data_IF_708803563830
#
_entry.id   IF_708803563830
#
_cell.length_a   1.000
_cell.length_b   1.000
_cell.length_c   1.000
_cell.angle_alpha   90.00
_cell.angle_beta   90.00
_cell.angle_gamma   90.00
#
_symmetry.space_group_name_H-M   'P 1'
#
loop_
_entity.id
_entity.type
_entity.pdbx_description
1 polymer ?
#
# COMPACT_ATOMS: atom_id res chain seq x y z
N UNK A 1 -68.58 -1.25 -114.56
CA UNK A 1 -67.89 -2.30 -115.95
C UNK A 1 -66.48 -2.36 -115.42
N UNK A 2 -66.46 -4.15 -114.76
CA UNK A 2 -66.20 -4.60 -116.38
C UNK A 2 -64.68 -4.39 -117.24
N UNK A 3 -63.98 -4.63 -117.20
CA UNK A 3 -63.62 -6.20 -117.29
C UNK A 3 -61.58 -6.23 -117.12
N UNK A 4 -61.22 -7.21 -116.96
CA UNK A 4 -60.84 -8.31 -116.94
C UNK A 4 -59.25 -8.62 -116.58
N UNK A 5 -58.90 -9.45 -115.09
CA UNK A 5 -59.27 -11.31 -114.98
C UNK A 5 -58.23 -12.40 -115.50
N UNK A 6 -57.42 -13.16 -115.16
CA UNK A 6 -56.76 -14.05 -115.59
C UNK A 6 -55.71 -14.43 -114.38
N UNK A 7 -55.59 -15.41 -113.48
CA UNK A 7 -56.54 -16.14 -113.33
C UNK A 7 -54.74 -17.39 -113.05
N UNK A 8 -54.40 -17.67 -112.24
CA UNK A 8 -53.17 -18.91 -112.22
C UNK A 8 -54.03 -19.64 -110.57
N UNK A 9 -53.66 -20.78 -110.27
CA UNK A 9 -53.70 -22.03 -108.96
C UNK A 9 -52.40 -22.76 -109.28
N UNK A 10 -52.24 -23.62 -108.49
CA UNK A 10 -52.52 -23.95 -107.21
C UNK A 10 -51.71 -24.53 -106.05
N UNK A 11 -52.14 -24.82 -104.67
CA UNK A 11 -51.68 -25.39 -103.51
C UNK A 11 -51.64 -27.08 -103.69
N UNK A 12 -51.02 -27.70 -102.83
CA UNK A 12 -50.98 -27.40 -101.85
C UNK A 12 -49.41 -28.50 -101.35
N UNK A 13 -48.66 -28.15 -99.81
CA UNK A 13 -48.12 -28.68 -99.01
C UNK A 13 -47.47 -30.52 -98.77
N UNK A 14 -46.25 -30.62 -98.00
CA UNK A 14 -46.61 -30.14 -96.43
C UNK A 14 -45.04 -29.92 -95.84
N UNK A 15 -45.03 -29.68 -94.34
CA UNK A 15 -44.40 -30.05 -93.56
C UNK A 15 -42.47 -30.42 -93.67
N UNK A 16 -41.72 -29.55 -92.56
CA UNK A 16 -40.69 -30.02 -92.11
C UNK A 16 -40.96 -28.88 -90.86
N UNK A 17 -40.75 -29.73 -89.90
CA UNK A 17 -40.61 -29.16 -88.20
C UNK A 17 -39.19 -28.50 -88.23
N UNK A 18 -38.72 -27.85 -86.44
CA UNK A 18 -37.77 -27.90 -86.22
C UNK A 18 -37.04 -26.65 -87.26
N UNK A 19 -36.40 -25.54 -86.51
CA UNK A 19 -36.04 -25.41 -85.19
C UNK A 19 -35.88 -24.03 -84.66
N UNK A 20 -36.51 -23.45 -83.92
CA UNK A 20 -36.40 -22.45 -82.93
C UNK A 20 -35.59 -22.97 -81.99
N UNK A 21 -34.73 -22.42 -81.92
CA UNK A 21 -33.70 -22.82 -80.93
C UNK A 21 -32.13 -22.34 -80.65
N UNK A 22 -31.83 -21.19 -80.50
CA UNK A 22 -30.74 -19.88 -80.97
C UNK A 22 -30.96 -18.61 -80.21
N UNK A 23 -31.66 -18.27 -78.93
CA UNK A 23 -31.28 -17.25 -78.35
C UNK A 23 -29.75 -17.28 -77.47
N UNK A 24 -28.88 -16.02 -78.20
CA UNK A 24 -27.64 -16.23 -77.44
C UNK A 24 -28.53 -15.74 -75.43
N UNK A 25 -28.39 -16.82 -74.29
CA UNK A 25 -28.25 -16.61 -72.75
C UNK A 25 -27.76 -15.38 -72.61
N UNK A 26 -28.37 -14.02 -72.10
CA UNK A 26 -27.74 -13.57 -72.03
C UNK A 26 -26.48 -13.67 -70.60
N UNK A 27 -25.30 -13.69 -70.72
CA UNK A 27 -24.35 -13.86 -69.90
C UNK A 27 -24.52 -12.88 -68.50
N UNK A 28 -25.14 -13.49 -67.49
CA UNK A 28 -25.43 -13.43 -66.16
C UNK A 28 -24.55 -12.00 -65.35
N UNK A 29 -25.06 -10.96 -65.20
CA UNK A 29 -23.47 -10.03 -64.85
C UNK A 29 -22.63 -10.50 -63.33
N UNK A 30 -21.47 -10.62 -63.71
CA UNK A 30 -20.60 -10.79 -62.51
C UNK A 30 -21.02 -10.06 -61.74
N UNK A 31 -21.51 -10.21 -60.62
CA UNK A 31 -20.91 -9.72 -59.06
C UNK A 31 -20.09 -8.89 -59.10
N UNK A 32 -20.57 -7.87 -58.28
CA UNK A 32 -19.21 -6.79 -57.59
C UNK A 32 -18.48 -8.02 -56.85
N UNK A 33 -17.42 -7.88 -56.37
CA UNK A 33 -15.95 -8.08 -55.65
C UNK A 33 -16.83 -8.07 -54.49
N UNK A 34 -16.78 -8.78 -53.31
CA UNK A 34 -17.40 -8.49 -52.07
C UNK A 34 -16.47 -7.45 -51.51
N UNK A 35 -17.10 -6.39 -50.34
CA UNK A 35 -16.36 -5.61 -50.04
C UNK A 35 -15.13 -6.14 -49.05
N UNK A 36 -14.15 -5.58 -49.01
CA UNK A 36 -12.61 -5.49 -48.32
C UNK A 36 -13.31 -6.17 -46.97
N UNK A 37 -12.79 -6.62 -46.00
CA UNK A 37 -13.08 -6.89 -44.18
C UNK A 37 -12.86 -5.69 -44.10
N UNK A 38 -13.10 -5.19 -42.50
CA UNK A 38 -13.48 -4.23 -41.92
C UNK A 38 -11.61 -4.38 -41.26
N UNK A 39 -11.21 -3.22 -41.35
CA UNK A 39 -9.58 -2.86 -41.33
C UNK A 39 -9.64 -2.71 -39.89
N UNK A 40 -9.09 -3.76 -38.52
CA UNK A 40 -8.67 -3.84 -37.52
C UNK A 40 -7.63 -2.79 -36.88
N UNK A 41 -6.89 -2.35 -38.22
CA UNK A 41 -5.70 -1.87 -37.95
C UNK A 41 -5.64 -0.48 -37.39
N UNK A 42 -6.90 -0.01 -37.21
CA UNK A 42 -7.06 1.20 -36.76
C UNK A 42 -7.51 1.02 -34.93
N UNK A 43 -8.06 -0.17 -35.04
CA UNK A 43 -8.32 -0.56 -33.49
C UNK A 43 -7.18 -0.74 -33.04
N UNK A 44 -6.47 -1.88 -33.23
CA UNK A 44 -5.57 -2.42 -32.98
C UNK A 44 -4.14 -1.01 -32.70
N UNK A 45 -4.24 -0.16 -33.20
CA UNK A 45 -3.55 1.07 -33.07
C UNK A 45 -4.12 1.62 -32.01
N UNK A 46 -5.35 1.67 -31.52
CA UNK A 46 -6.10 2.37 -30.45
C UNK A 46 -5.90 1.26 -29.02
N UNK A 47 -6.12 0.45 -29.23
CA UNK A 47 -5.56 -0.58 -28.48
C UNK A 47 -4.27 -0.27 -27.73
N UNK A 48 -3.53 -0.74 -28.46
CA UNK A 48 -1.41 -0.34 -28.18
C UNK A 48 -1.43 1.06 -27.57
N UNK A 49 -2.34 2.22 -28.39
CA UNK A 49 -1.73 3.36 -27.38
C UNK A 49 -3.02 3.62 -26.12
N UNK A 50 -4.09 2.95 -25.77
CA UNK A 50 -4.38 2.96 -24.77
C UNK A 50 -4.27 1.85 -23.67
N UNK A 51 -3.13 0.53 -24.21
CA UNK A 51 -1.81 0.13 -23.17
C UNK A 51 -1.12 0.67 -22.58
N UNK A 52 -0.14 1.34 -23.81
CA UNK A 52 0.90 2.17 -23.44
C UNK A 52 -0.17 3.54 -22.48
N UNK A 53 -0.35 4.38 -22.53
CA UNK A 53 -1.12 5.17 -21.74
C UNK A 53 -1.81 4.82 -20.46
N UNK A 54 -2.22 3.36 -20.28
CA UNK A 54 -2.45 2.65 -19.52
C UNK A 54 -1.26 2.53 -18.08
N UNK A 55 -0.59 1.99 -19.28
CA UNK A 55 0.96 1.95 -18.45
C UNK A 55 1.77 2.80 -17.96
N UNK A 56 1.87 3.75 -19.04
CA UNK A 56 2.66 4.96 -18.38
C UNK A 56 1.91 5.79 -17.28
N UNK A 57 0.68 5.76 -16.84
CA UNK A 57 -0.39 6.41 -15.99
C UNK A 57 -0.21 5.49 -14.55
N UNK A 58 0.06 3.87 -14.50
CA UNK A 58 -0.15 3.20 -13.56
C UNK A 58 1.60 3.12 -13.21
N UNK A 59 2.24 3.46 -13.85
CA UNK A 59 3.80 3.82 -13.63
C UNK A 59 4.17 5.56 -12.70
N UNK A 60 3.43 6.48 -13.43
CA UNK A 60 3.73 7.48 -12.94
C UNK A 60 2.84 7.77 -11.71
N UNK A 61 1.60 6.74 -11.51
CA UNK A 61 1.35 6.89 -9.88
C UNK A 61 2.03 6.28 -8.81
N UNK A 62 2.91 5.02 -9.16
CA UNK A 62 3.15 4.28 -8.35
C UNK A 62 4.56 5.47 -8.20
N UNK A 63 5.26 6.19 -8.85
CA UNK A 63 6.34 6.94 -8.66
C UNK A 63 5.75 7.60 -7.64
N UNK A 64 4.81 8.10 -7.89
CA UNK A 64 4.12 9.60 -7.23
C UNK A 64 4.13 9.34 -6.34
N UNK A 65 3.27 7.97 -5.58
CA UNK A 65 3.18 7.53 -4.17
C UNK A 65 4.95 6.96 -3.79
N UNK A 66 5.82 6.70 -4.55
CA UNK A 66 7.34 6.29 -3.92
C UNK A 66 7.71 8.07 -3.41
N UNK A 67 7.59 8.86 -4.10
CA UNK A 67 8.16 10.29 -4.35
C UNK A 67 7.37 10.94 -2.80
N UNK A 68 6.00 10.60 -2.44
CA UNK A 68 5.44 11.04 -1.31
C UNK A 68 6.24 10.38 -0.24
N UNK A 69 6.33 9.52 -0.07
CA UNK A 69 7.24 8.61 1.02
C UNK A 69 8.28 8.70 1.53
N UNK A 70 9.13 9.03 0.16
CA UNK A 70 10.29 9.81 0.16
C UNK A 70 10.48 10.87 1.23
N UNK A 71 9.04 12.03 0.57
CA UNK A 71 9.45 13.33 0.94
C UNK A 71 9.16 13.47 2.25
N UNK A 72 7.96 12.75 3.03
CA UNK A 72 8.02 12.32 3.76
C UNK A 72 9.21 12.03 5.08
N UNK A 73 10.22 11.27 4.76
CA UNK A 73 10.77 10.22 5.15
C UNK A 73 12.06 11.75 5.11
N UNK A 74 12.41 12.29 4.11
CA UNK A 74 13.70 13.15 4.02
C UNK A 74 13.20 14.36 5.05
N UNK A 75 11.63 15.10 5.16
CA UNK A 75 11.45 16.00 5.83
C UNK A 75 11.75 15.65 7.23
N UNK A 76 10.73 14.48 7.87
CA UNK A 76 11.27 14.11 9.01
C UNK A 76 12.58 13.53 9.74
N UNK A 77 13.29 13.21 8.65
CA UNK A 77 14.31 12.31 8.96
C UNK A 77 15.73 13.70 9.27
N UNK A 78 14.91 14.73 8.38
CA UNK A 78 16.34 16.30 8.86
C UNK A 78 15.84 16.70 10.20
N UNK A 79 15.02 16.86 10.66
CA UNK A 79 14.63 17.42 12.01
C UNK A 79 14.78 16.66 13.09
N UNK A 80 15.04 14.86 12.87
CA UNK A 80 15.31 14.20 14.11
C UNK A 80 16.77 13.86 13.84
N UNK A 81 17.60 14.66 12.48
CA UNK A 81 18.84 14.50 12.89
C UNK A 81 19.28 16.20 13.37
N UNK A 82 18.95 17.18 13.33
CA UNK A 82 19.06 18.55 13.99
C UNK A 82 18.87 18.16 15.14
N UNK A 83 17.69 17.66 16.46
CA UNK A 83 17.45 17.20 17.34
C UNK A 83 18.79 16.16 18.34
N UNK A 84 18.99 15.19 16.93
CA UNK A 84 20.12 14.64 17.54
C UNK A 84 21.55 15.44 17.94
N UNK A 85 22.05 16.03 16.56
CA UNK A 85 23.01 16.67 17.15
C UNK A 85 23.26 17.98 17.97
N UNK A 86 21.90 18.59 18.10
CA UNK A 86 21.78 19.41 19.53
C UNK A 86 21.72 18.79 20.74
N UNK A 87 21.43 17.41 20.94
CA UNK A 87 21.55 16.55 22.20
C UNK A 87 23.01 15.98 22.21
N UNK A 88 23.17 17.08 23.70
CA UNK A 88 24.82 16.62 24.28
C UNK A 88 24.79 14.97 24.61
N UNK A 89 23.77 14.15 25.29
CA UNK A 89 24.28 12.65 25.13
C UNK A 89 24.42 11.96 23.84
N UNK A 90 23.74 12.51 22.75
CA UNK A 90 23.98 11.71 21.44
C UNK A 90 25.53 12.45 21.19
N UNK A 91 25.44 13.43 20.90
CA UNK A 91 26.63 14.48 20.69
C UNK A 91 28.23 13.48 21.05
N UNK A 92 28.09 13.62 22.63
CA UNK A 92 29.06 12.85 23.32
C UNK A 92 29.25 11.09 23.27
N UNK A 93 28.69 10.82 22.52
CA UNK A 93 28.50 9.23 22.95
C UNK A 93 28.99 8.40 21.42
N UNK A 94 28.21 9.37 20.08
CA UNK A 94 28.62 8.85 19.30
C UNK A 94 29.32 9.42 18.19
N UNK A 95 30.16 10.81 18.71
CA UNK A 95 31.24 12.00 18.50
C UNK A 95 30.67 12.64 17.42
N UNK A 96 30.67 13.65 16.89
CA UNK A 96 30.73 15.09 15.37
C UNK A 96 31.86 14.61 14.53
N UNK A 97 31.08 14.85 13.69
CA UNK A 97 29.58 14.94 13.16
C UNK A 97 28.75 13.82 12.92
N UNK A 98 27.44 14.11 12.85
CA UNK A 98 26.89 12.93 13.02
C UNK A 98 26.40 12.82 11.96
N UNK A 99 26.17 11.65 11.21
CA UNK A 99 25.84 11.49 9.61
C UNK A 99 24.63 10.77 9.91
N UNK A 100 23.84 10.80 8.96
CA UNK A 100 22.50 9.85 8.62
C UNK A 100 23.03 8.89 7.57
N UNK A 101 22.96 7.38 7.57
CA UNK A 101 22.98 6.31 7.29
C UNK A 101 22.54 6.30 6.41
N UNK A 102 22.52 4.96 5.27
CA UNK A 102 21.97 4.38 4.38
C UNK A 102 20.15 4.46 4.32
N UNK A 103 19.66 5.92 2.90
CA UNK A 103 18.19 5.09 3.07
C UNK A 103 17.39 3.67 3.12
N UNK A 104 17.79 2.96 2.52
CA UNK A 104 17.49 1.26 2.36
C UNK A 104 17.10 1.04 3.52
N UNK A 105 18.14 1.37 4.81
CA UNK A 105 18.14 0.50 5.67
C UNK A 105 17.17 1.42 6.91
N UNK A 106 16.50 2.09 6.39
CA UNK A 106 15.52 3.01 7.04
C UNK A 106 14.53 2.27 7.21
N UNK A 107 13.43 2.26 8.21
CA UNK A 107 12.35 2.14 7.89
C UNK A 107 11.25 2.80 8.43
N UNK A 108 9.39 3.07 7.78
CA UNK A 108 8.71 3.90 8.01
C UNK A 108 7.52 3.59 7.80
N UNK A 109 6.69 3.60 8.97
CA UNK A 109 5.35 3.24 8.98
C UNK A 109 4.02 4.59 9.48
N UNK A 110 3.63 4.61 8.37
CA UNK A 110 2.56 5.86 8.11
C UNK A 110 1.53 5.21 8.73
N UNK A 111 0.48 6.34 9.45
CA UNK A 111 -0.58 5.80 10.19
C UNK A 111 -2.01 6.25 9.20
N UNK A 112 -3.21 6.00 9.37
CA UNK A 112 -4.44 6.02 8.61
C UNK A 112 -4.39 7.47 8.65
N UNK A 113 -4.72 8.21 6.91
CA UNK A 113 -5.10 9.50 6.62
C UNK A 113 -3.62 9.98 7.17
N UNK A 114 -2.33 9.60 6.89
CA UNK A 114 -1.63 9.68 6.81
C UNK A 114 -1.37 11.10 7.90
N UNK A 115 -1.58 11.00 8.87
CA UNK A 115 -1.48 11.84 10.27
C UNK A 115 -0.35 11.95 11.33
N UNK A 116 0.37 10.29 11.30
CA UNK A 116 1.11 9.95 11.96
C UNK A 116 2.03 9.41 11.62
N UNK A 117 3.59 9.13 11.72
CA UNK A 117 4.75 8.79 11.84
C UNK A 117 5.49 8.06 12.69
N UNK A 118 5.63 6.90 12.22
CA UNK A 118 6.66 6.12 13.29
C UNK A 118 8.21 6.03 11.97
N UNK A 119 9.32 6.56 12.37
CA UNK A 119 10.46 5.91 11.50
C UNK A 119 11.54 5.68 12.31
N UNK A 120 12.42 5.12 11.68
CA UNK A 120 13.12 4.12 12.45
C UNK A 120 14.84 4.49 11.19
N UNK A 121 15.78 5.25 11.59
CA UNK A 121 17.11 5.11 10.89
C UNK A 121 18.39 5.01 11.45
N UNK A 122 19.42 4.27 10.83
CA UNK A 122 20.71 4.75 11.50
C UNK A 122 21.59 5.80 10.93
N UNK A 123 21.90 5.97 12.21
CA UNK A 123 23.51 7.06 12.32
C UNK A 123 24.66 6.70 12.27
N UNK A 124 25.49 7.48 12.05
CA UNK A 124 27.32 7.05 12.60
C UNK A 124 28.13 8.40 12.84
N UNK A 125 28.62 7.96 13.61
CA UNK A 125 29.72 8.93 14.22
C UNK A 125 30.78 8.61 14.57
N UNK A 126 32.03 9.13 14.44
CA UNK A 126 34.20 8.92 14.87
C UNK A 126 33.76 7.99 15.90
N UNK A 127 32.56 7.88 16.52
CA UNK A 127 33.16 7.02 18.14
C UNK A 127 32.23 6.05 18.56
N UNK A 128 31.08 6.04 17.26
CA UNK A 128 30.44 4.95 17.36
C UNK A 128 28.78 4.83 16.18
N UNK A 129 28.16 3.74 16.31
CA UNK A 129 26.79 3.71 14.94
C UNK A 129 25.49 3.90 16.12
N UNK A 130 24.45 3.97 15.54
CA UNK A 130 23.48 3.62 16.47
C UNK A 130 22.17 4.37 15.24
N UNK A 131 20.64 4.46 16.10
CA UNK A 131 19.80 3.94 15.55
C UNK A 131 18.78 5.03 15.94
N UNK A 132 18.51 6.23 15.55
CA UNK A 132 17.42 6.95 15.82
C UNK A 132 15.75 6.34 15.39
N UNK A 133 15.21 6.73 16.36
CA UNK A 133 13.67 6.04 16.52
C UNK A 133 12.95 6.84 16.78
N UNK A 134 12.05 7.18 16.22
CA UNK A 134 10.92 8.31 16.67
C UNK A 134 9.70 8.32 16.07
N UNK A 135 8.64 9.65 16.36
CA UNK A 135 7.28 9.30 16.19
C UNK A 135 7.12 10.62 16.02
N UNK A 136 6.70 11.17 15.12
CA UNK A 136 6.06 12.51 14.49
C UNK A 136 4.39 12.64 13.87
N UNK A 137 3.88 13.85 14.11
CA UNK A 137 2.15 14.00 14.02
C UNK A 137 2.82 15.47 12.77
N UNK A 138 1.56 15.23 11.81
CA UNK A 138 1.25 16.29 10.93
C UNK A 138 0.41 17.04 11.68
N UNK A 139 1.23 18.23 11.94
CA UNK A 139 0.02 19.53 12.18
C UNK A 139 -0.03 20.42 10.44
N UNK A 140 -0.66 21.25 10.78
CA UNK A 140 -1.14 21.52 9.73
C UNK A 140 -3.01 20.93 8.95
N UNK A 141 -4.05 21.82 8.77
CA UNK A 141 -5.19 21.72 8.17
C UNK A 141 -4.85 20.83 6.90
N UNK A 142 -6.17 20.25 6.19
CA UNK A 142 -6.40 19.38 5.40
C UNK A 142 -6.21 20.22 3.82
N UNK A 143 -5.41 20.97 3.81
CA UNK A 143 -5.37 22.18 2.31
C UNK A 143 -5.22 20.64 0.98
N UNK A 144 -5.71 21.71 0.16
CA UNK A 144 -5.66 20.66 -1.55
C UNK A 144 -4.07 20.99 -2.02
N UNK A 145 -3.24 20.92 -1.43
CA UNK A 145 -1.64 21.08 -1.69
C UNK A 145 -0.87 20.12 -0.74
N UNK A 146 -1.68 19.49 -0.49
CA UNK A 146 -0.48 18.32 0.91
C UNK A 146 0.42 17.94 0.45
N UNK A 147 1.21 18.17 -1.13
CA UNK A 147 2.36 17.66 -1.55
C UNK A 147 3.23 18.86 -2.09
N UNK A 148 2.78 19.78 -1.91
CA UNK A 148 3.51 20.89 -2.20
C UNK A 148 3.95 21.35 -0.78
N UNK A 149 3.07 21.64 -0.03
CA UNK A 149 3.39 21.82 1.66
C UNK A 149 4.74 21.05 1.67
N UNK A 150 5.51 21.33 2.38
CA UNK A 150 6.55 21.14 2.97
C UNK A 150 5.95 20.58 4.54
N UNK A 151 5.75 19.44 4.70
CA UNK A 151 4.48 19.57 6.03
C UNK A 151 5.68 19.64 7.37
N UNK A 152 4.41 19.97 8.25
CA UNK A 152 4.99 20.85 9.63
C UNK A 152 4.70 19.22 10.41
N UNK A 153 5.57 18.26 10.16
CA UNK A 153 5.90 17.16 11.35
C UNK A 153 6.29 17.89 12.65
N UNK A 154 5.26 17.47 13.57
CA UNK A 154 6.36 17.30 15.01
C UNK A 154 6.54 16.22 15.55
N UNK A 155 7.80 16.38 15.80
CA UNK A 155 8.54 14.69 16.14
C UNK A 155 8.22 14.74 18.17
N UNK A 156 7.01 14.42 18.34
CA UNK A 156 6.27 14.00 19.76
C UNK A 156 7.33 13.35 20.57
N UNK A 157 8.50 12.25 20.08
CA UNK A 157 8.81 11.33 20.99
C UNK A 157 10.50 10.53 20.18
N UNK A 158 11.19 11.05 20.38
CA UNK A 158 12.71 10.48 19.66
C UNK A 158 13.50 10.06 20.75
N UNK A 159 13.95 8.68 20.72
CA UNK A 159 14.63 7.95 21.06
C UNK A 159 16.09 7.79 20.00
N UNK A 160 17.43 7.55 21.35
CA UNK A 160 18.72 7.39 20.30
C UNK A 160 18.60 6.32 20.92
N UNK A 161 19.31 4.88 20.03
CA UNK A 161 19.84 3.91 20.34
C UNK A 161 21.05 3.73 20.27
N UNK A 162 22.26 4.17 20.88
CA UNK A 162 23.41 3.87 20.54
C UNK A 162 25.12 2.99 20.72
N UNK A 163 25.76 2.21 19.64
CA UNK A 163 26.18 1.35 19.85
C UNK A 163 27.93 2.42 20.11
N UNK A 164 28.34 2.73 21.21
CA UNK A 164 29.32 3.32 21.84
C UNK A 164 30.70 2.03 21.99
N UNK A 165 32.08 2.34 21.60
CA UNK A 165 33.23 1.73 21.84
C UNK A 165 33.72 2.31 23.54
N UNK A 166 33.37 1.44 24.25
CA UNK A 166 34.64 1.71 25.56
C UNK A 166 35.94 1.31 25.29
N UNK A 167 36.75 2.06 26.10
CA UNK A 167 38.25 1.60 25.90
C UNK A 167 38.92 0.73 25.85
N UNK A 168 38.07 -0.49 26.76
CA UNK A 168 37.72 -1.79 26.32
C UNK A 168 37.79 -3.01 25.17
N UNK A 169 37.65 -2.18 23.89
CA UNK A 169 37.22 -2.29 23.36
C UNK A 169 35.59 -3.17 23.01
N UNK A 170 35.16 -3.42 23.89
CA UNK A 170 33.45 -3.41 23.74
C UNK A 170 32.72 -3.05 23.41
N UNK A 171 31.80 -3.17 22.86
CA UNK A 171 30.53 -2.15 22.66
C UNK A 171 29.38 -2.44 23.50
N UNK A 172 28.75 -0.79 23.68
CA UNK A 172 28.22 -0.99 24.93
C UNK A 172 26.67 -0.04 24.04
N UNK A 173 25.35 -0.67 24.27
CA UNK A 173 24.38 -0.15 23.74
C UNK A 173 23.58 0.99 24.58
N UNK A 174 23.88 2.21 24.66
CA UNK A 174 22.97 3.24 25.64
C UNK A 174 22.23 3.50 24.81
N UNK A 175 21.06 3.96 25.52
CA UNK A 175 19.73 4.11 25.26
C UNK A 175 19.34 5.59 25.74
N UNK A 176 19.06 6.72 24.77
CA UNK A 176 18.78 8.41 24.88
C UNK A 176 17.64 8.20 24.52
N UNK A 177 16.69 9.19 25.42
CA UNK A 177 15.56 9.87 24.87
C UNK A 177 15.69 11.13 24.59
N UNK A 178 15.91 11.41 23.71
CA UNK A 178 16.21 12.93 23.52
C UNK A 178 14.49 13.73 23.06
N UNK A 179 14.09 14.24 24.15
CA UNK A 179 13.22 15.41 24.67
C UNK A 179 13.54 16.79 23.86
N UNK A 180 12.77 17.02 23.63
CA UNK A 180 12.40 18.76 22.87
C UNK A 180 13.25 19.78 24.00
N UNK A 181 13.68 20.80 23.61
CA UNK A 181 14.46 21.52 24.68
C UNK A 181 13.22 22.69 24.97
N UNK A 182 12.14 22.53 24.76
CA UNK A 182 11.25 23.10 25.68
C UNK A 182 10.79 22.39 27.05
N UNK A 183 11.87 23.59 27.75
CA UNK A 183 11.67 23.34 29.10
C UNK A 183 11.87 22.02 29.99
N UNK A 184 12.79 21.57 30.09
CA UNK A 184 12.71 20.07 30.31
C UNK A 184 12.15 19.77 31.61
N UNK A 185 11.48 18.94 32.00
CA UNK A 185 10.83 18.39 33.23
C UNK A 185 12.09 18.19 34.08
N UNK A 186 11.51 18.92 35.38
CA UNK A 186 13.35 19.13 36.57
C UNK A 186 13.57 17.83 36.59
N UNK A 187 14.72 17.87 36.52
CA UNK A 187 15.41 15.92 36.45
C UNK A 187 14.98 15.08 37.55
N UNK A 188 14.57 13.64 37.59
CA UNK A 188 14.00 13.12 38.33
C UNK A 188 14.77 12.88 39.68
N UNK A 189 14.11 13.24 40.39
CA UNK A 189 14.84 13.48 41.98
C UNK A 189 15.12 11.89 42.35
N UNK A 190 16.89 12.26 43.04
CA UNK A 190 17.53 10.86 43.05
C UNK A 190 16.39 9.73 43.59
N UNK A 191 16.49 8.33 42.94
CA UNK A 191 15.62 7.43 43.38
C UNK A 191 16.61 6.87 44.00
N UNK A 192 16.76 7.06 45.19
CA UNK A 192 17.55 6.63 46.13
C UNK A 192 16.66 5.94 47.49
N UNK A 193 16.81 5.10 47.62
CA UNK A 193 15.47 4.44 48.71
C UNK A 193 14.23 3.61 48.26
N UNK A 194 14.34 3.38 47.00
CA UNK A 194 12.77 2.96 46.89
C UNK A 194 13.35 1.64 48.04
N UNK A 195 13.00 1.38 49.22
CA UNK A 195 12.72 0.62 50.13
C UNK A 195 11.78 -0.74 49.63
N UNK A 196 12.02 -1.60 49.23
CA UNK A 196 10.51 -1.89 48.84
C UNK A 196 9.73 -2.94 49.57
N UNK A 197 8.28 -2.14 49.01
CA UNK A 197 7.24 -1.85 50.16
C UNK A 197 7.04 -3.43 50.58
N UNK A 198 7.29 -4.22 51.50
CA UNK A 198 6.42 -5.22 51.92
C UNK A 198 4.95 -5.45 51.25
N UNK A 199 4.76 -6.23 50.87
CA UNK A 199 2.95 -6.73 50.87
C UNK A 199 2.57 -7.20 51.92
N UNK A 200 1.25 -6.24 52.69
CA UNK A 200 0.61 -6.95 53.62
C UNK A 200 0.32 -8.29 53.13
N UNK A 201 0.74 -9.21 53.92
CA UNK A 201 0.22 -10.51 54.04
C UNK A 201 -1.21 -10.57 53.92
N UNK A 202 -2.32 -11.54 52.73
CA UNK A 202 -3.39 -11.59 53.34
C UNK A 202 -3.98 -12.56 54.39
N UNK A 203 -4.61 -12.09 54.89
CA UNK A 203 -5.45 -12.45 56.34
C UNK A 203 -5.53 -14.21 56.34
N UNK A 204 -4.91 -14.42 56.91
CA UNK A 204 -5.64 -15.95 56.87
C UNK A 204 -7.31 -16.39 57.19
N UNK A 205 -7.74 -16.96 56.13
CA UNK A 205 -9.01 -17.30 56.23
C UNK A 205 -9.97 -17.84 57.24
N UNK A 206 -10.78 -17.69 57.92
CA UNK A 206 -10.93 -18.19 59.21
C UNK A 206 -11.56 -19.93 58.77
N UNK A 207 -11.26 -20.76 59.57
CA UNK A 207 -11.58 -22.15 59.15
C UNK A 207 -12.73 -22.21 59.29
N UNK A 208 -13.99 -22.75 58.66
CA UNK A 208 -15.34 -23.17 59.58
C UNK A 208 -14.92 -24.15 60.27
N UNK A 209 -16.14 -23.98 61.45
CA UNK A 209 -16.14 -24.70 62.31
C UNK A 209 -17.16 -26.07 62.10
N UNK A 210 -16.44 -27.41 62.50
CA UNK A 210 -17.18 -28.78 61.96
C UNK A 210 -18.38 -28.13 62.69
N UNK A 211 -19.66 -28.98 62.24
CA UNK A 211 -21.16 -28.86 62.74
C UNK A 211 -21.33 -29.88 63.75
N UNK A 212 -21.44 -30.25 64.86
CA UNK A 212 -21.81 -31.62 65.41
C UNK A 212 -22.40 -32.43 64.48
N UNK A 213 -22.57 -33.80 64.24
CA UNK A 213 -23.33 -34.84 64.30
C UNK A 213 -24.79 -34.96 64.57
N UNK A 214 -26.40 -34.99 64.50
CA UNK A 214 -27.20 -35.68 65.30
C UNK A 214 -26.88 -37.05 65.41
N UNK A 215 -27.32 -37.24 66.74
CA UNK A 215 -27.11 -38.81 67.25
C UNK A 215 -27.93 -39.72 66.66
N UNK A 216 -27.81 -40.84 66.27
CA UNK A 216 -28.24 -42.06 65.96
C UNK A 216 -29.77 -42.30 66.20
N UNK A 217 -31.09 -42.95 65.57
CA UNK A 217 -32.03 -43.50 66.25
C UNK A 217 -32.20 -44.69 65.77
N UNK A 218 -32.33 -45.88 66.22
CA UNK A 218 -32.61 -46.90 66.94
C UNK A 218 -33.45 -47.66 65.62
N UNK A 219 -33.58 -48.72 65.35
CA UNK A 219 -33.88 -49.77 63.93
C UNK A 219 -35.28 -50.58 64.42
N UNK A 220 -36.40 -50.66 64.10
CA UNK A 220 -37.55 -51.82 64.08
C UNK A 220 -37.21 -52.83 63.23
N UNK A 221 -37.65 -54.11 62.89
CA UNK A 221 -37.28 -55.17 62.36
C UNK A 221 -38.26 -55.99 61.26
N UNK A 222 -37.84 -56.24 60.08
CA UNK A 222 -38.03 -57.52 59.66
C UNK A 222 -39.50 -58.02 59.38
N UNK A 223 -40.36 -58.29 58.17
CA UNK A 223 -41.01 -59.07 57.74
C UNK A 223 -41.54 -58.76 56.25
N UNK A 224 -41.38 -59.72 55.25
CA UNK A 224 -41.73 -60.86 55.12
C UNK A 224 -41.09 -60.86 53.39
#
# INVERSE_FOLDING_TARGET
>A
MLAARRHAASTPSPLLLRRLSAQPQPKAPVPPPPPPPPSDEGAAAWARRAVALSLLGLTGAVAASAFSDLSVFLSCSSQAMEKATKNQQVASAIGEPITRGPWYSASIAVNRARRSVSCTFPVSGPQGDGLLKFKAVRLGEESWFRFLQRSDWEILIMHAILDVRTEDGKHQTMRVMVADNTAAPPPPADCRTCKPRTTPTPKPKPTPVPTPMPTSAPPPAQEK
#
